data_IF_686026062147
#
_entry.id   IF_686026062147
#
_cell.length_a   1.000
_cell.length_b   1.000
_cell.length_c   1.000
_cell.angle_alpha   90.00
_cell.angle_beta   90.00
_cell.angle_gamma   90.00
#
_symmetry.space_group_name_H-M   'P 1'
#
loop_
_entity.id
_entity.type
_entity.pdbx_description
1 polymer ?
#
# COMPACT_ATOMS: atom_id res chain seq x y z
N UNK A 1 -21.54 7.86 -12.00
CA UNK A 1 -21.34 6.97 -11.69
C UNK A 1 -20.99 6.18 -10.45
N UNK A 2 -21.31 4.97 -9.68
CA UNK A 2 -21.09 4.75 -8.46
C UNK A 2 -20.10 4.60 -8.05
N UNK A 3 -19.14 4.57 -6.81
CA UNK A 3 -17.87 3.89 -6.28
C UNK A 3 -18.03 2.28 -6.27
N UNK A 4 -16.56 2.10 -6.99
CA UNK A 4 -16.58 0.48 -7.46
C UNK A 4 -15.98 -0.51 -6.00
N UNK A 5 -16.80 -1.27 -5.71
CA UNK A 5 -15.61 -2.52 -5.03
C UNK A 5 -15.12 -3.52 -6.04
N UNK A 6 -14.58 -3.75 -5.83
CA UNK A 6 -13.38 -5.12 -6.61
C UNK A 6 -12.92 -6.50 -5.74
N UNK A 7 -13.09 -7.49 -6.13
CA UNK A 7 -12.55 -8.79 -5.63
C UNK A 7 -11.12 -8.62 -4.95
N UNK A 8 -10.73 -8.78 -3.81
CA UNK A 8 -9.56 -8.66 -3.28
C UNK A 8 -8.74 -10.02 -3.95
N UNK A 9 -7.11 -9.58 -4.63
CA UNK A 9 -6.61 -10.68 -4.80
C UNK A 9 -5.76 -11.19 -3.76
N UNK A 10 -5.80 -12.38 -3.55
CA UNK A 10 -5.12 -13.07 -1.91
C UNK A 10 -3.64 -13.53 -2.17
N UNK A 11 -2.71 -13.33 -2.21
CA UNK A 11 -1.56 -13.70 -2.33
C UNK A 11 -0.89 -14.59 -0.88
N UNK A 12 -0.91 -16.23 -1.49
CA UNK A 12 -0.48 -17.30 0.09
C UNK A 12 1.63 -16.70 -0.23
N UNK A 13 2.22 -16.38 1.15
CA UNK A 13 3.57 -16.08 1.19
C UNK A 13 4.20 -17.49 1.69
N UNK A 14 5.46 -17.23 2.01
CA UNK A 14 6.03 -17.94 2.84
C UNK A 14 6.35 -17.78 4.34
N UNK A 15 5.85 -15.85 3.99
CA UNK A 15 5.95 -15.25 5.53
C UNK A 15 4.38 -14.97 5.64
N UNK A 16 3.54 -15.49 5.36
CA UNK A 16 2.06 -15.28 5.37
C UNK A 16 1.56 -15.63 6.75
N UNK A 17 0.63 -14.55 6.91
CA UNK A 17 -0.47 -15.13 7.99
C UNK A 17 -1.77 -15.42 8.18
N UNK A 18 -2.32 -14.86 9.05
CA UNK A 18 -4.34 -15.51 8.79
C UNK A 18 -4.84 -14.41 9.43
N UNK A 19 -4.52 -13.22 9.49
CA UNK A 19 -4.73 -11.79 10.42
C UNK A 19 -5.76 -11.44 8.73
N UNK A 20 -5.67 -11.19 7.97
CA UNK A 20 -6.21 -10.69 6.35
C UNK A 20 -7.46 -11.79 6.12
N UNK A 21 -7.46 -12.84 6.97
CA UNK A 21 -8.69 -13.86 6.20
C UNK A 21 -10.11 -13.32 7.46
N UNK A 22 -9.22 -13.23 8.45
CA UNK A 22 -10.01 -12.53 9.58
C UNK A 22 -10.91 -11.36 9.81
N UNK A 23 -9.81 -10.67 9.34
CA UNK A 23 -10.01 -8.68 8.98
C UNK A 23 -10.98 -8.71 8.47
N UNK A 24 -10.88 -9.42 6.72
CA UNK A 24 -11.75 -9.42 6.17
C UNK A 24 -13.19 -9.72 5.92
N UNK A 25 -13.37 -11.28 7.12
CA UNK A 25 -14.27 -11.05 7.09
C UNK A 25 -14.29 -12.14 6.13
N UNK A 26 -13.95 -13.17 5.34
CA UNK A 26 -13.73 -13.96 4.58
C UNK A 26 -13.85 -15.60 4.74
N UNK A 27 -15.13 -15.95 3.58
CA UNK A 27 -15.12 -17.37 4.35
C UNK A 27 -14.32 -18.31 3.36
N UNK A 28 -12.93 -18.59 3.27
CA UNK A 28 -11.91 -19.11 2.47
C UNK A 28 -10.90 -19.83 3.18
N UNK A 29 -10.64 -21.14 2.98
CA UNK A 29 -9.67 -22.25 3.21
C UNK A 29 -8.46 -21.68 2.68
N UNK A 30 -7.28 -20.67 2.68
CA UNK A 30 -6.23 -20.09 2.00
C UNK A 30 -5.25 -20.25 3.39
N UNK A 31 -4.43 -20.50 3.13
CA UNK A 31 -3.85 -20.39 4.12
C UNK A 31 -1.99 -19.55 3.95
N UNK A 32 -1.54 -19.22 5.11
CA UNK A 32 -0.53 -18.34 4.82
C UNK A 32 -0.31 -16.79 4.13
N UNK A 33 -2.11 -16.40 3.97
CA UNK A 33 -1.96 -15.26 3.32
C UNK A 33 -1.01 -13.97 3.66
N UNK A 34 -0.27 -13.92 3.02
CA UNK A 34 0.50 -12.57 3.52
C UNK A 34 0.21 -11.30 2.79
N UNK A 35 -0.29 -11.30 1.70
CA UNK A 35 -1.18 -9.82 0.78
C UNK A 35 -2.19 -10.31 0.71
N UNK A 36 -3.32 -9.27 0.69
CA UNK A 36 -4.42 -8.91 0.02
C UNK A 36 -4.36 -8.09 -1.00
N UNK A 37 -4.21 -7.89 -1.74
CA UNK A 37 -4.44 -6.81 -3.12
C UNK A 37 -5.70 -6.09 -3.40
N UNK A 38 -6.30 -5.18 -3.03
CA UNK A 38 -7.35 -4.83 -2.67
C UNK A 38 -8.13 -4.13 -4.08
N UNK A 39 -6.69 -2.79 -4.65
CA UNK A 39 -7.13 -2.22 -5.80
C UNK A 39 -5.24 -2.77 -6.65
N UNK A 40 -5.63 -2.66 -7.86
CA UNK A 40 -4.70 -3.52 -8.68
C UNK A 40 -4.63 -3.21 -10.05
N UNK A 41 -3.57 -2.41 -10.38
CA UNK A 41 -3.60 -2.23 -12.21
C UNK A 41 -2.67 -2.84 -12.53
N UNK A 42 -1.84 -3.62 -11.66
CA UNK A 42 -0.68 -4.06 -12.23
C UNK A 42 -0.84 -5.24 -13.26
N UNK A 43 -0.64 -5.12 -14.39
CA UNK A 43 -0.82 -6.10 -15.65
C UNK A 43 -0.54 -7.99 -15.06
N UNK A 44 -1.78 -8.43 -15.19
CA UNK A 44 -1.97 -9.63 -15.04
C UNK A 44 -2.12 -10.01 -13.37
N UNK A 45 -2.56 -9.04 -12.42
CA UNK A 45 -2.83 -9.03 -11.39
C UNK A 45 -3.70 -7.85 -11.27
N UNK A 46 -4.86 -7.40 -12.10
CA UNK A 46 -5.63 -6.49 -11.76
C UNK A 46 -7.00 -6.94 -11.08
N UNK A 47 -7.57 -5.77 -10.35
CA UNK A 47 -8.49 -5.97 -9.83
C UNK A 47 -9.24 -6.01 -10.91
N UNK A 48 -10.64 -7.22 -10.29
CA UNK A 48 -11.82 -7.11 -11.10
C UNK A 48 -12.84 -6.38 -10.12
N UNK A 49 -13.84 -5.64 -10.95
CA UNK A 49 -14.76 -5.84 -10.30
C UNK A 49 -15.78 -6.33 -9.75
N UNK A 50 -16.27 -6.15 -8.34
CA UNK A 50 -17.21 -7.03 -7.58
C UNK A 50 -18.65 -6.93 -8.14
N UNK A 51 -18.98 -6.02 -8.12
CA UNK A 51 -20.82 -5.86 -8.56
C UNK A 51 -20.57 -4.70 -9.42
N UNK A 52 -22.07 -4.47 -9.49
CA UNK A 52 -22.76 -3.28 -10.45
C UNK A 52 -22.30 -3.36 -12.19
N UNK A 53 -22.96 -2.06 -12.72
CA UNK A 53 -22.89 -1.94 -14.17
C UNK A 53 -21.35 -2.14 -15.01
N UNK A 54 -20.45 -2.22 -14.40
CA UNK A 54 -18.81 -2.74 -14.73
C UNK A 54 -18.62 -4.16 -14.24
N UNK A 55 -19.54 -5.11 -13.35
CA UNK A 55 -19.25 -6.14 -13.04
C UNK A 55 -18.37 -6.98 -13.70
N UNK A 56 -16.87 -7.43 -13.92
CA UNK A 56 -16.13 -8.17 -14.09
C UNK A 56 -15.29 -8.20 -14.82
N UNK A 57 -15.19 -6.49 -15.28
CA UNK A 57 -14.09 -5.81 -16.02
C UNK A 57 -12.98 -5.52 -14.98
N UNK A 58 -12.05 -5.77 -15.36
CA UNK A 58 -10.65 -5.17 -14.83
C UNK A 58 -10.39 -3.72 -14.38
N UNK A 59 -9.79 -3.25 -13.99
CA UNK A 59 -9.61 -1.65 -13.35
C UNK A 59 -9.16 -0.99 -14.50
N UNK A 60 -8.08 -1.90 -15.29
CA UNK A 60 -7.72 -1.11 -16.11
C UNK A 60 -8.53 -1.09 -17.50
N UNK A 61 -9.71 -1.97 -17.71
CA UNK A 61 -10.87 -1.93 -18.59
C UNK A 61 -11.57 -0.72 -18.34
N UNK A 62 -11.84 -0.61 -17.36
CA UNK A 62 -12.28 0.73 -16.39
C UNK A 62 -11.93 1.85 -16.73
N UNK A 63 -10.64 2.09 -16.18
CA UNK A 63 -9.79 3.63 -16.74
C UNK A 63 -10.04 3.77 -18.23
N UNK A 64 -9.60 2.17 -18.81
CA UNK A 64 -9.83 2.88 -20.71
C UNK A 64 -10.81 3.31 -21.27
N UNK A 65 -11.95 2.59 -20.58
CA UNK A 65 -13.41 2.84 -20.67
C UNK A 65 -13.94 4.19 -20.54
N UNK A 66 -13.59 4.56 -19.44
CA UNK A 66 -14.01 5.74 -18.36
C UNK A 66 -12.77 7.30 -19.14
N UNK A 67 -12.14 7.17 -18.98
CA UNK A 67 -10.74 7.65 -19.16
C UNK A 67 -10.48 8.87 -17.55
N UNK A 68 -10.40 10.11 -18.31
CA UNK A 68 -10.92 11.02 -17.47
C UNK A 68 -11.79 10.97 -16.35
N UNK A 69 -12.49 11.03 -16.76
CA UNK A 69 -14.13 10.56 -15.95
C UNK A 69 -13.82 9.70 -14.27
N UNK A 70 -12.90 8.92 -15.01
CA UNK A 70 -12.98 7.88 -13.64
C UNK A 70 -11.36 8.30 -13.08
N UNK A 71 -10.24 8.58 -13.76
CA UNK A 71 -9.25 8.44 -12.99
C UNK A 71 -8.72 10.80 -12.72
N UNK A 72 -9.18 11.38 -13.04
CA UNK A 72 -9.11 12.34 -13.28
C UNK A 72 -8.38 12.80 -14.85
N UNK A 73 -8.50 14.15 -15.03
CA UNK A 73 -8.22 14.68 -16.82
C UNK A 73 -6.37 14.57 -16.71
N UNK A 74 -6.23 14.90 -15.69
CA UNK A 74 -4.78 15.03 -15.81
C UNK A 74 -4.13 13.90 -15.26
N UNK A 75 -4.57 13.19 -14.46
CA UNK A 75 -4.07 11.67 -13.93
C UNK A 75 -3.93 10.68 -15.70
N UNK A 76 -5.43 11.12 -16.23
CA UNK A 76 -5.19 10.36 -17.15
C UNK A 76 -4.53 10.35 -18.41
N UNK A 77 -3.79 12.00 -18.58
CA UNK A 77 -2.81 12.14 -19.37
C UNK A 77 -1.59 11.57 -19.07
N UNK A 78 -1.25 11.83 -18.06
CA UNK A 78 -0.17 11.19 -17.14
C UNK A 78 -0.10 9.59 -17.12
N UNK A 79 -1.19 8.90 -16.90
CA UNK A 79 -0.85 7.27 -16.87
C UNK A 79 -1.65 6.81 -17.44
N UNK A 80 -2.26 7.32 -18.63
CA UNK A 80 -3.19 6.17 -19.82
C UNK A 80 -4.30 5.84 -19.00
N UNK A 81 -4.12 4.52 -19.75
CA UNK A 81 -4.80 3.17 -19.59
C UNK A 81 -4.28 2.63 -18.40
N UNK A 82 -3.78 2.44 -17.62
CA UNK A 82 -3.54 1.99 -16.51
C UNK A 82 -3.45 2.92 -15.33
N UNK A 83 -4.25 2.03 -14.18
CA UNK A 83 -4.62 2.71 -12.92
C UNK A 83 -3.03 2.79 -12.21
N UNK A 84 -2.63 3.84 -11.51
CA UNK A 84 -1.54 4.59 -10.90
C UNK A 84 -0.99 4.21 -9.55
N UNK A 85 -1.96 3.12 -8.89
CA UNK A 85 -2.02 2.80 -7.40
C UNK A 85 -1.74 1.10 -7.14
N UNK A 86 -1.10 0.50 -6.15
CA UNK A 86 -1.55 -0.73 -5.57
C UNK A 86 -1.95 -0.40 -4.18
N UNK A 87 -2.75 -0.83 -3.59
CA UNK A 87 -3.25 -0.72 -2.31
C UNK A 87 -3.57 -2.42 -1.84
N UNK A 88 -2.54 -2.44 -0.94
CA UNK A 88 -2.90 -4.14 -0.23
C UNK A 88 -3.15 -4.13 0.99
N UNK A 89 -2.82 -5.16 2.08
CA UNK A 89 -3.25 -5.29 3.64
C UNK A 89 -2.36 -6.49 3.54
N UNK A 90 -0.91 -6.14 4.74
CA UNK A 90 -0.36 -7.29 4.25
C UNK A 90 0.16 -7.68 5.93
N UNK A 91 -0.53 -9.29 6.22
CA UNK A 91 -0.14 -9.56 7.17
C UNK A 91 1.41 -10.48 7.68
N UNK A 92 2.36 -9.99 8.07
CA UNK A 92 3.54 -10.21 8.31
C UNK A 92 3.59 -12.13 9.35
N UNK A 93 3.44 -13.00 9.29
CA UNK A 93 3.73 -14.16 10.74
C UNK A 93 5.80 -14.43 10.76
N UNK A 94 5.96 -14.07 9.75
CA UNK A 94 7.30 -14.13 9.73
C UNK A 94 7.88 -12.69 9.19
N UNK A 95 9.23 -12.27 9.38
CA UNK A 95 9.77 -11.17 8.69
C UNK A 95 9.80 -11.34 7.16
N UNK A 96 9.41 -10.31 6.12
CA UNK A 96 9.53 -10.20 4.90
C UNK A 96 11.54 -9.92 5.00
N UNK A 97 11.80 -9.62 3.40
CA UNK A 97 13.21 -9.86 3.25
C UNK A 97 13.46 -8.28 3.41
N UNK A 98 14.70 -7.81 3.84
CA UNK A 98 15.29 -6.47 3.74
C UNK A 98 15.44 -6.72 1.88
N UNK A 99 14.52 -5.14 1.80
CA UNK A 99 14.86 -4.99 0.22
C UNK A 99 15.09 -3.46 0.17
N UNK A 100 14.53 -2.99 -1.36
CA UNK A 100 14.85 -1.49 -1.49
C UNK A 100 14.13 -1.65 -2.74
N UNK A 101 13.03 -0.68 -3.40
CA UNK A 101 12.83 -0.47 -4.76
C UNK A 101 13.56 0.58 -5.03
N UNK A 102 13.54 0.21 -6.85
CA UNK A 102 13.87 1.15 -7.34
C UNK A 102 12.84 3.00 -7.41
N UNK A 103 13.61 4.05 -7.80
CA UNK A 103 12.65 5.03 -8.35
C UNK A 103 12.69 5.13 -9.83
N UNK A 104 11.43 5.39 -10.71
CA UNK A 104 10.92 5.62 -12.22
C UNK A 104 12.40 5.62 -12.60
N UNK A 105 13.36 6.63 -12.65
CA UNK A 105 14.15 6.76 -13.80
C UNK A 105 15.46 5.47 -13.76
N UNK A 106 15.76 5.26 -12.21
CA UNK A 106 16.42 3.36 -11.84
C UNK A 106 15.53 2.61 -12.32
N UNK A 107 14.38 2.26 -12.44
CA UNK A 107 13.25 1.31 -12.72
C UNK A 107 13.53 1.02 -14.34
N UNK A 108 13.14 2.31 -15.31
CA UNK A 108 13.34 2.37 -16.53
C UNK A 108 14.86 1.75 -17.61
N UNK A 109 15.66 1.91 -16.45
CA UNK A 109 16.97 1.98 -17.12
C UNK A 109 17.19 0.20 -16.65
N UNK A 110 16.54 -0.32 -15.91
CA UNK A 110 16.61 -1.68 -15.57
C UNK A 110 15.91 -2.56 -16.34
N UNK A 111 14.80 -2.19 -17.70
CA UNK A 111 13.62 -2.54 -18.14
C UNK A 111 12.45 -2.70 -17.48
N UNK A 112 12.71 -1.88 -16.00
CA UNK A 112 11.08 -1.83 -15.42
C UNK A 112 10.21 -1.01 -15.93
N UNK A 113 8.49 -0.94 -15.92
CA UNK A 113 7.95 0.05 -16.09
C UNK A 113 7.86 1.61 -15.10
N UNK A 114 8.06 1.09 -13.93
CA UNK A 114 7.72 1.59 -13.22
C UNK A 114 8.54 1.56 -11.62
N UNK A 115 8.91 2.91 -11.04
CA UNK A 115 9.57 2.70 -9.47
C UNK A 115 8.39 2.67 -8.59
N UNK A 116 8.91 1.97 -7.45
CA UNK A 116 7.79 2.22 -5.77
C UNK A 116 8.58 2.51 -4.56
N UNK A 117 7.51 3.95 -4.70
CA UNK A 117 7.40 4.45 -3.36
C UNK A 117 5.99 4.41 -3.10
N UNK A 118 6.11 3.75 -1.56
CA UNK A 118 4.97 3.53 -0.40
C UNK A 118 4.96 3.70 0.56
N UNK A 119 3.85 4.24 1.18
CA UNK A 119 3.57 4.42 2.78
C UNK A 119 3.01 2.84 3.47
N UNK A 120 3.25 2.86 4.48
CA UNK A 120 2.18 1.62 5.55
C UNK A 120 1.64 2.76 6.57
N UNK A 121 0.39 2.02 6.75
CA UNK A 121 -0.42 2.25 8.31
C UNK A 121 -0.52 1.00 9.07
N UNK A 122 0.15 1.04 9.71
CA UNK A 122 -0.48 0.08 10.92
C UNK A 122 -1.40 0.11 11.68
N UNK A 123 -1.64 -1.58 10.93
CA UNK A 123 -3.21 -2.03 11.60
C UNK A 123 -2.76 -2.35 13.23
N UNK A 124 -3.68 -3.16 14.02
CA UNK A 124 -3.49 -4.03 15.19
C UNK A 124 -2.17 -5.25 14.64
N UNK A 125 -1.39 -4.56 14.98
CA UNK A 125 -0.29 -5.52 14.79
C UNK A 125 -0.18 -6.37 16.49
N UNK A 126 0.95 -7.21 16.51
CA UNK A 126 1.08 -8.28 17.92
C UNK A 126 2.31 -7.38 18.78
N UNK A 127 2.15 -7.52 19.77
CA UNK A 127 3.15 -6.49 20.97
C UNK A 127 4.22 -6.25 20.69
N UNK A 128 5.23 -7.33 20.00
CA UNK A 128 6.36 -7.51 20.47
C UNK A 128 6.79 -7.11 18.92
N UNK A 129 5.93 -6.82 17.59
CA UNK A 129 6.09 -6.20 16.22
C UNK A 129 6.72 -5.19 16.06
N UNK A 130 7.61 -5.43 15.00
CA UNK A 130 9.02 -4.81 14.74
C UNK A 130 8.98 -4.46 12.83
N UNK A 131 9.36 -3.14 12.45
CA UNK A 131 9.91 -3.06 10.86
C UNK A 131 10.55 -2.40 11.15
N UNK A 132 11.60 -2.55 9.83
CA UNK A 132 13.06 -1.85 9.70
C UNK A 132 12.69 -0.74 8.52
N UNK A 133 13.00 0.47 8.36
CA UNK A 133 12.73 1.55 8.07
C UNK A 133 13.77 3.05 7.90
N UNK A 134 14.85 2.56 6.94
CA UNK A 134 16.35 3.65 6.71
C UNK A 134 17.05 2.92 7.30
N UNK A 135 18.35 3.72 7.09
CA UNK A 135 19.39 3.94 8.04
C UNK A 135 19.76 4.22 9.27
N UNK A 136 20.59 3.55 10.01
CA UNK A 136 20.47 4.20 11.98
C UNK A 136 21.72 4.83 11.79
N UNK A 137 22.77 4.38 10.72
CA UNK A 137 24.12 4.96 10.45
C UNK A 137 24.36 4.87 9.21
N UNK A 138 25.62 5.52 9.32
CA UNK A 138 26.24 6.17 7.81
C UNK A 138 26.67 4.88 7.52
N UNK A 139 25.94 4.05 6.15
CA UNK A 139 27.67 3.41 6.07
C UNK A 139 27.53 4.24 4.24
N UNK A 140 29.15 3.58 3.37
CA UNK A 140 29.48 3.38 1.99
C UNK A 140 28.70 1.97 1.31
N UNK A 141 28.87 2.61 -0.17
CA UNK A 141 28.49 1.87 -1.07
C UNK A 141 29.51 0.21 -1.26
N UNK A 142 30.76 0.78 -0.42
CA UNK A 142 31.43 -0.53 -0.28
C UNK A 142 31.31 -1.28 1.32
N UNK A 143 30.58 -0.75 2.32
CA UNK A 143 30.68 -1.17 3.83
C UNK A 143 29.11 -1.72 3.54
N UNK A 144 28.46 -1.43 2.19
CA UNK A 144 26.85 -1.89 2.01
C UNK A 144 27.01 -3.60 1.34
N UNK A 145 28.52 -3.77 0.67
CA UNK A 145 28.26 -5.06 0.10
C UNK A 145 28.90 -5.93 0.94
N UNK A 146 30.07 -5.54 1.96
CA UNK A 146 30.43 -5.96 3.29
C UNK A 146 29.51 -6.35 3.61
N UNK A 147 28.88 -5.51 3.97
CA UNK A 147 27.48 -6.01 5.41
C UNK A 147 26.71 -6.85 4.64
N UNK A 148 26.39 -7.08 3.58
CA UNK A 148 25.31 -8.11 2.94
C UNK A 148 26.17 -9.27 2.40
N UNK A 149 27.24 -9.44 2.51
CA UNK A 149 28.56 -10.67 2.29
C UNK A 149 28.80 -11.25 3.82
N UNK A 150 28.45 -10.49 4.71
CA UNK A 150 28.86 -11.10 5.50
C UNK A 150 27.32 -11.27 6.62
N UNK A 151 26.38 -10.75 5.96
CA UNK A 151 24.85 -11.34 6.73
C UNK A 151 24.68 -10.44 7.65
N UNK A 152 25.20 -9.04 7.95
CA UNK A 152 24.76 -7.87 8.94
C UNK A 152 24.44 -6.78 8.41
N UNK A 153 23.61 -7.24 7.40
CA UNK A 153 23.48 -5.47 6.52
C UNK A 153 21.93 -5.29 7.90
N UNK A 154 21.47 -5.33 8.52
CA UNK A 154 20.31 -5.43 9.88
C UNK A 154 21.13 -4.31 10.85
N UNK A 155 22.58 -5.13 11.09
CA UNK A 155 22.89 -4.17 11.90
C UNK A 155 23.14 -2.28 11.64
N UNK A 156 22.90 -2.13 10.38
CA UNK A 156 22.83 -0.75 9.82
C UNK A 156 21.50 0.11 10.09
N UNK A 157 20.13 -0.94 9.78
CA UNK A 157 19.13 -0.69 9.90
C UNK A 157 18.31 0.07 10.70
N UNK A 158 17.40 1.21 10.97
CA UNK A 158 16.86 1.76 12.24
C UNK A 158 15.77 0.88 12.71
N UNK A 159 15.36 0.11 13.31
CA UNK A 159 14.08 -0.50 13.70
C UNK A 159 13.39 0.46 14.45
N UNK A 160 11.65 0.17 15.04
CA UNK A 160 10.87 0.46 14.93
C UNK A 160 9.72 -0.66 15.91
N UNK A 161 9.36 -0.52 17.11
CA UNK A 161 8.31 -1.02 17.36
C UNK A 161 7.17 -0.20 16.56
N UNK A 162 5.98 -1.29 16.25
CA UNK A 162 4.63 -0.53 15.74
C UNK A 162 3.77 -0.87 16.90
N UNK A 163 3.09 0.09 16.52
CA UNK A 163 1.75 0.11 17.16
C UNK A 163 0.33 0.63 15.99
N UNK A 164 -0.67 0.43 16.60
CA UNK A 164 -2.15 0.77 15.46
C UNK A 164 -1.51 2.32 15.46
N UNK A 165 -1.68 2.50 13.90
CA UNK A 165 -2.12 4.06 14.08
C UNK A 165 -0.50 4.31 13.59
N UNK A 166 0.32 4.10 13.21
CA UNK A 166 2.29 4.32 13.59
C UNK A 166 1.89 4.71 11.68
N UNK A 167 2.74 5.36 11.31
CA UNK A 167 2.49 5.91 9.66
C UNK A 167 3.73 5.90 9.27
N UNK A 168 4.47 5.00 8.31
CA UNK A 168 5.93 5.16 7.44
C UNK A 168 5.78 5.39 6.25
N UNK A 169 7.04 6.44 5.73
CA UNK A 169 6.71 6.84 4.59
C UNK A 169 8.60 6.27 3.84
N UNK A 170 8.10 5.22 2.63
CA UNK A 170 9.39 4.60 2.18
C UNK A 170 9.18 5.38 1.01
N UNK A 171 10.04 6.38 0.45
CA UNK A 171 10.42 6.76 -0.61
C UNK A 171 11.27 5.65 -1.39
N UNK A 172 11.11 5.38 -2.61
CA UNK A 172 12.40 4.51 -3.15
C UNK A 172 13.77 5.13 -3.05
N UNK A 173 14.63 3.98 -3.18
CA UNK A 173 15.57 4.15 -2.53
C UNK A 173 15.95 3.68 -0.84
N UNK A 174 14.91 3.65 -0.18
CA UNK A 174 14.96 3.41 1.63
C UNK A 174 15.24 1.97 1.58
N UNK A 175 15.90 1.50 2.23
CA UNK A 175 15.80 0.44 2.50
C UNK A 175 15.05 -0.08 3.99
N UNK A 176 14.32 -1.23 3.43
CA UNK A 176 13.17 -1.41 4.41
C UNK A 176 12.72 -3.15 5.02
N UNK A 177 12.42 -3.05 5.71
CA UNK A 177 11.68 -4.50 5.86
C UNK A 177 10.00 -4.06 6.79
N UNK A 178 8.81 -5.13 6.57
CA UNK A 178 8.36 -5.76 7.83
C UNK A 178 8.60 -6.87 8.01
N UNK A 179 8.39 -6.71 9.55
CA UNK A 179 8.96 -7.81 10.59
C UNK A 179 7.53 -8.82 11.57
N UNK A 180 8.05 -9.82 11.42
CA UNK A 180 7.39 -10.68 12.08
C UNK A 180 6.45 -9.77 13.14
N UNK A 181 5.25 -9.95 13.00
CA UNK A 181 4.30 -9.72 13.77
C UNK A 181 3.06 -8.89 13.40
N UNK A 182 3.83 -7.83 12.24
CA UNK A 182 3.18 -6.72 11.54
C UNK A 182 1.52 -7.18 10.79
N UNK A 183 0.72 -5.99 10.71
CA UNK A 183 -0.37 -5.90 10.15
C UNK A 183 -0.40 -4.53 9.66
N UNK A 184 0.08 -4.41 8.29
CA UNK A 184 -0.25 -2.89 7.95
C UNK A 184 -0.89 -2.82 6.30
N UNK A 185 -1.68 -1.87 6.67
CA UNK A 185 -2.37 -1.05 4.92
C UNK A 185 -1.23 -0.57 4.25
N UNK A 186 -0.60 -1.06 2.96
CA UNK A 186 0.45 -0.53 1.83
C UNK A 186 -0.84 0.15 0.84
N UNK A 187 0.05 1.67 0.75
CA UNK A 187 -0.33 2.70 -0.15
C UNK A 187 0.31 2.58 -1.15
N UNK A 188 1.12 2.19 -2.50
CA UNK A 188 2.07 2.01 -3.32
C UNK A 188 1.93 2.83 -4.69
N UNK A 189 2.82 3.40 -5.52
CA UNK A 189 2.60 3.01 -6.92
C UNK A 189 2.53 1.45 -7.84
N UNK A 190 1.51 1.73 -8.86
CA UNK A 190 1.60 0.39 -9.57
C UNK A 190 2.83 -0.25 -9.88
N UNK A 191 3.33 -0.79 -8.91
CA UNK A 191 4.36 -1.63 -9.39
C UNK A 191 4.96 -2.81 -8.21
N UNK A 192 5.34 -3.75 -8.96
CA UNK A 192 5.96 -5.01 -8.13
C UNK A 192 7.30 -5.61 -7.97
N UNK A 193 8.10 -4.55 -8.48
CA UNK A 193 9.53 -4.89 -8.53
C UNK A 193 9.96 -4.72 -6.83
N UNK A 194 10.54 -5.83 -6.44
CA UNK A 194 11.38 -5.83 -5.30
C UNK A 194 12.63 -6.02 -5.24
N UNK A 195 13.93 -5.64 -5.01
CA UNK A 195 15.04 -5.78 -5.14
C UNK A 195 15.29 -6.41 -3.38
N UNK A 196 15.42 -7.86 -3.79
CA UNK A 196 15.52 -8.12 -2.25
C UNK A 196 17.07 -8.17 -1.83
N UNK A 197 17.71 -7.70 -0.49
CA UNK A 197 18.84 -7.72 0.23
C UNK A 197 19.40 -9.03 0.73
N UNK A 198 18.51 -8.73 1.75
CA UNK A 198 18.92 -10.18 2.87
C UNK A 198 17.44 -11.16 3.16
N UNK A 199 17.85 -12.44 3.09
CA UNK A 199 16.02 -13.23 3.20
C UNK A 199 16.11 -13.91 4.86
N UNK A 200 17.09 -14.27 5.49
CA UNK A 200 17.23 -14.21 6.31
C UNK A 200 18.03 -16.03 6.15
N UNK A 201 18.30 -16.12 5.54
CA UNK A 201 18.63 -17.43 4.76
C UNK A 201 17.51 -18.84 4.99
N UNK A 202 16.23 -17.87 4.63
CA UNK A 202 14.94 -18.54 4.41
C UNK A 202 15.11 -19.87 3.17
N UNK A 203 14.85 -20.37 2.92
CA UNK A 203 14.31 -21.75 2.30
C UNK A 203 12.84 -21.40 2.25
N UNK A 204 12.49 -21.66 0.86
CA UNK A 204 11.24 -22.21 0.19
C UNK A 204 10.60 -23.58 0.75
N UNK A 205 9.15 -23.81 0.02
CA UNK A 205 8.80 -25.25 0.32
C UNK A 205 9.59 -26.65 -0.54
N UNK A 206 10.30 -25.75 -1.62
CA UNK A 206 11.30 -26.83 -2.54
C UNK A 206 12.68 -27.00 -1.86
N UNK A 207 12.78 -26.43 -0.76
CA UNK A 207 14.49 -26.06 -0.38
C UNK A 207 15.50 -25.09 -0.64
N UNK A 208 15.18 -24.15 -1.97
CA UNK A 208 15.83 -23.32 -2.30
C UNK A 208 15.54 -22.18 -1.70
N UNK A 209 16.88 -21.17 -1.98
CA UNK A 209 16.87 -19.81 -1.46
C UNK A 209 15.97 -18.62 -2.03
N UNK A 210 15.20 -17.80 -2.06
CA UNK A 210 14.92 -17.00 -2.76
C UNK A 210 15.91 -16.07 -3.16
N UNK A 211 15.86 -15.69 -4.68
CA UNK A 211 16.89 -14.88 -5.29
C UNK A 211 17.23 -13.67 -4.82
N UNK A 212 18.54 -13.55 -4.28
CA UNK A 212 18.92 -11.68 -3.82
C UNK A 212 18.89 -10.74 -5.02
N UNK A 213 19.04 -9.46 -5.23
CA UNK A 213 18.92 -8.52 -5.90
C UNK A 213 19.94 -7.76 -5.19
N UNK A 214 21.47 -8.22 -4.81
CA UNK A 214 22.18 -7.04 -4.18
C UNK A 214 23.00 -6.23 -5.42
N UNK A 215 23.18 -6.48 -6.08
CA UNK A 215 23.57 -5.20 -7.57
C UNK A 215 23.02 -4.56 -7.66
N UNK A 216 21.62 -4.85 -8.12
CA UNK A 216 20.05 -4.04 -8.77
C UNK A 216 19.91 -2.67 -7.09
N UNK A 217 20.16 -3.58 -6.53
CA UNK A 217 19.82 -2.68 -5.09
C UNK A 217 20.87 -1.87 -4.40
N UNK A 218 22.33 -1.72 -4.97
CA UNK A 218 23.11 -1.15 -4.89
C UNK A 218 23.53 0.20 -5.54
N UNK A 219 22.48 0.11 -6.69
CA UNK A 219 21.60 0.70 -7.47
C UNK A 219 21.16 2.17 -7.05
N UNK A 220 19.74 1.60 -6.21
CA UNK A 220 18.81 2.48 -5.94
C UNK A 220 19.15 3.14 -4.43
N UNK A 221 19.79 2.38 -3.64
CA UNK A 221 19.79 2.75 -2.15
C UNK A 221 20.47 3.93 -2.09
N UNK A 222 19.48 4.77 -1.23
CA UNK A 222 19.84 6.35 -0.55
C UNK A 222 20.37 6.06 0.83
N UNK A 223 21.85 6.72 0.39
CA UNK A 223 22.66 6.07 1.77
C UNK A 223 22.26 7.32 3.00
N UNK A 224 21.30 8.14 2.78
CA UNK A 224 20.81 9.09 3.90
C UNK A 224 20.35 8.65 4.67
N UNK A 225 21.21 9.47 5.83
CA UNK A 225 20.72 8.87 7.77
C UNK A 225 19.21 10.05 7.97
N UNK A 226 18.50 9.62 8.27
CA UNK A 226 17.45 10.49 9.08
C UNK A 226 17.36 10.25 10.61
N UNK A 227 16.96 11.40 11.39
CA UNK A 227 16.78 11.49 12.81
C UNK A 227 15.45 10.35 12.99
N UNK A 228 14.37 10.48 12.75
CA UNK A 228 13.82 9.35 12.54
C UNK A 228 12.89 9.20 11.10
N UNK A 229 12.65 7.95 10.99
CA UNK A 229 11.62 7.63 10.10
C UNK A 229 10.03 7.27 9.83
N UNK A 230 9.89 7.63 11.06
CA UNK A 230 8.44 7.56 11.25
C UNK A 230 7.17 8.85 10.92
N UNK A 231 6.37 8.76 10.75
CA UNK A 231 5.55 9.85 10.49
C UNK A 231 4.91 10.19 11.16
N UNK A 232 4.72 11.38 11.98
CA UNK A 232 4.30 11.72 12.80
C UNK A 232 2.87 12.78 12.36
N UNK A 233 1.64 12.92 13.08
CA UNK A 233 0.81 13.26 12.84
C UNK A 233 -0.10 12.97 14.24
N UNK A 234 -1.05 13.89 14.81
CA UNK A 234 -2.15 14.03 15.42
C UNK A 234 -3.67 13.27 15.30
N UNK A 235 -3.54 11.95 15.88
CA UNK A 235 -5.05 11.49 15.06
C UNK A 235 -6.36 12.78 15.26
N UNK A 236 -6.95 13.19 14.68
CA UNK A 236 -8.26 13.71 15.48
C UNK A 236 -9.79 12.81 14.95
N UNK A 237 -10.82 13.31 16.19
CA UNK A 237 -12.65 12.79 15.39
C UNK A 237 -12.73 13.89 14.73
N UNK A 238 -13.84 13.22 13.50
CA UNK A 238 -14.91 14.04 12.86
C UNK A 238 -13.89 14.73 11.94
N UNK A 239 -12.23 14.59 11.97
CA UNK A 239 -11.75 15.71 10.98
C UNK A 239 -10.71 14.59 9.95
N UNK A 240 -10.46 15.05 8.72
CA UNK A 240 -9.31 14.62 8.00
C UNK A 240 -7.99 14.95 8.32
N UNK A 241 -7.02 14.14 8.50
CA UNK A 241 -5.86 14.56 8.94
C UNK A 241 -4.86 14.11 8.06
N UNK A 242 -4.42 15.36 7.14
CA UNK A 242 -2.89 14.71 6.61
C UNK A 242 -2.08 13.71 6.78
N UNK A 243 -1.39 12.84 5.70
CA UNK A 243 -0.19 12.16 6.16
C UNK A 243 0.99 11.95 5.58
N UNK A 244 0.67 11.56 4.32
CA UNK A 244 1.55 11.79 3.65
C UNK A 244 1.36 12.73 2.46
N UNK A 245 2.71 13.24 1.89
CA UNK A 245 2.07 14.06 -0.10
C UNK A 245 3.05 14.18 -0.01
N UNK A 246 2.75 13.36 -2.11
CA UNK A 246 4.25 12.92 -2.62
C UNK A 246 4.05 13.14 -4.44
N UNK A 247 4.76 13.07 -4.81
CA UNK A 247 4.48 13.01 -6.24
C UNK A 247 3.63 11.73 -6.98
N UNK A 248 3.24 11.06 -6.03
CA UNK A 248 2.77 9.55 -6.40
C UNK A 248 1.50 9.77 -5.96
N UNK A 249 1.25 10.33 -4.83
CA UNK A 249 0.23 10.40 -4.18
C UNK A 249 -0.57 10.96 -2.45
N UNK A 250 -1.86 11.27 -2.21
CA UNK A 250 -1.85 11.80 -1.31
C UNK A 250 -2.31 11.16 -0.34
N UNK A 251 -2.45 11.24 1.32
CA UNK A 251 -3.17 9.99 2.00
C UNK A 251 -3.39 11.26 3.71
N UNK A 252 -4.71 10.63 3.75
CA UNK A 252 -5.06 11.60 4.88
C UNK A 252 -6.29 9.68 5.60
N UNK A 253 -6.02 10.43 7.14
CA UNK A 253 -6.71 9.26 7.99
C UNK A 253 -7.92 10.00 8.06
N UNK A 254 -9.16 9.41 8.10
CA UNK A 254 -10.51 9.90 9.14
C UNK A 254 -10.77 8.96 10.07
N UNK A 255 -11.43 9.35 11.29
CA UNK A 255 -12.02 8.64 12.40
C UNK A 255 -13.19 9.06 13.03
N UNK A 256 -14.37 8.92 12.19
CA UNK A 256 -15.85 9.20 12.08
C UNK A 256 -16.64 8.49 12.84
N UNK A 257 -17.55 8.89 13.90
CA UNK A 257 -18.26 8.56 14.58
C UNK A 257 -19.87 9.52 13.95
N UNK A 258 -19.53 10.46 13.86
CA UNK A 258 -20.44 11.52 12.84
C UNK A 258 -21.15 11.44 11.39
N UNK A 259 -21.98 11.93 11.25
CA UNK A 259 -22.21 11.74 9.72
C UNK A 259 -21.06 13.15 8.97
N UNK A 260 -20.10 12.70 8.09
CA UNK A 260 -19.59 14.06 7.20
C UNK A 260 -19.87 14.08 5.82
N UNK A 261 -19.82 15.04 5.41
CA UNK A 261 -19.68 14.96 3.79
C UNK A 261 -18.44 15.06 3.16
N UNK A 262 -17.60 14.45 2.47
CA UNK A 262 -16.71 14.61 2.35
C UNK A 262 -16.53 15.59 0.43
N UNK A 263 -16.28 16.97 0.06
CA UNK A 263 -16.27 17.09 -1.08
C UNK A 263 -15.12 17.42 -1.79
N UNK A 264 -15.16 16.91 -3.20
CA UNK A 264 -14.21 16.47 -3.78
C UNK A 264 -14.39 17.45 -5.53
N UNK A 265 -15.21 18.70 -5.06
CA UNK A 265 -15.46 19.37 -6.65
C UNK A 265 -14.30 19.73 -7.09
N UNK A 266 -13.72 20.26 -6.15
CA UNK A 266 -12.53 21.04 -7.23
C UNK A 266 -11.10 19.86 -7.05
N UNK A 267 -11.17 18.58 -7.07
CA UNK A 267 -10.31 17.65 -6.75
C UNK A 267 -10.14 16.85 -8.64
N UNK A 268 -9.54 17.13 -9.47
CA UNK A 268 -8.95 16.36 -10.68
C UNK A 268 -8.48 14.99 -9.84
N UNK A 269 -9.28 14.21 -9.73
CA UNK A 269 -8.70 12.57 -9.01
C UNK A 269 -9.87 11.82 -8.97
N UNK A 270 -9.53 10.52 -9.33
CA UNK A 270 -10.41 9.22 -8.05
C UNK A 270 -9.84 9.25 -7.00
N UNK A 271 -10.24 8.93 -5.67
CA UNK A 271 -10.18 8.48 -4.58
C UNK A 271 -10.75 7.71 -4.28
N UNK A 272 -9.54 6.74 -3.39
CA UNK A 272 -9.39 5.04 -2.47
C UNK A 272 -10.08 5.58 -1.05
N UNK A 273 -10.60 4.99 -0.69
CA UNK A 273 -11.08 5.03 0.22
C UNK A 273 -10.45 3.17 1.00
N UNK A 274 -9.85 3.17 1.95
CA UNK A 274 -9.51 1.70 2.60
C UNK A 274 -9.96 1.83 4.10
N UNK A 275 -11.16 0.99 4.32
CA UNK A 275 -11.60 0.78 5.59
C UNK A 275 -10.68 0.42 6.17
N UNK A 276 -10.45 0.98 7.23
CA UNK A 276 -9.57 -0.05 8.68
C UNK A 276 -10.50 -0.19 10.14
N UNK A 277 -11.11 -0.16 10.32
CA UNK A 277 -12.07 -0.47 11.14
C UNK A 277 -13.47 0.64 11.66
N UNK A 278 -14.45 -0.70 11.85
CA UNK A 278 -16.18 0.00 12.02
C UNK A 278 -16.72 0.14 10.58
N UNK A 279 -17.83 0.63 9.79
CA UNK A 279 -19.06 0.62 9.12
C UNK A 279 -19.38 1.74 8.90
N UNK A 280 -19.88 2.20 7.52
CA UNK A 280 -20.71 3.17 7.46
C UNK A 280 -21.27 2.59 6.19
N UNK A 281 -22.35 3.46 6.02
CA UNK A 281 -22.82 3.60 4.23
C UNK A 281 -22.24 5.09 3.67
N UNK A 282 -21.92 5.12 2.55
CA UNK A 282 -21.04 5.88 1.78
C UNK A 282 -22.21 6.45 0.41
N UNK A 283 -22.71 7.93 0.50
CA UNK A 283 -23.69 8.19 -0.99
C UNK A 283 -23.21 9.12 -0.98
N UNK A 284 -23.01 8.74 -2.90
CA UNK A 284 -22.68 10.01 -3.26
C UNK A 284 -23.83 10.89 -3.45
N UNK A 285 -22.78 12.09 -4.67
CA UNK A 285 -23.82 13.41 -5.06
C UNK A 285 -25.14 12.55 -6.42
N UNK A 286 -25.17 11.73 -7.12
CA UNK A 286 -25.98 11.00 -7.52
C UNK A 286 -27.00 10.30 -6.71
N UNK A 287 -26.82 10.05 -5.16
CA UNK A 287 -27.78 9.69 -5.05
C UNK A 287 -27.18 7.69 -4.38
N UNK A 288 -26.02 7.49 -5.08
CA UNK A 288 -25.65 5.96 -5.44
C UNK A 288 -25.48 5.45 -4.00
N UNK A 289 -26.06 4.20 -3.06
CA UNK A 289 -25.34 3.83 -2.24
C UNK A 289 -24.25 2.63 -2.09
N UNK A 290 -23.16 2.80 -1.34
CA UNK A 290 -22.21 1.62 -1.02
C UNK A 290 -21.88 1.61 0.47
N UNK A 291 -21.72 0.38 1.05
CA UNK A 291 -21.33 0.21 2.42
C UNK A 291 -19.57 0.08 2.39
N UNK A 292 -18.88 0.79 3.29
CA UNK A 292 -17.44 0.32 3.59
C UNK A 292 -17.16 -0.51 4.74
N UNK A 293 -16.70 -1.10 5.20
CA UNK A 293 -16.50 -1.05 6.70
C UNK A 293 -15.03 -1.93 7.14
N UNK A 294 -14.27 -2.28 7.57
CA UNK A 294 -12.65 -2.52 8.02
C UNK A 294 -12.39 -3.80 6.95
N UNK A 295 -11.64 -3.77 6.32
CA UNK A 295 -10.90 -4.94 5.47
C UNK A 295 -11.59 -4.72 4.00
N UNK A 296 -11.91 -3.39 3.64
CA UNK A 296 -12.84 -3.06 2.31
C UNK A 296 -11.86 -2.13 1.89
N UNK A 297 -11.92 -2.26 0.23
CA UNK A 297 -11.61 -0.64 -0.22
C UNK A 297 -12.67 -0.24 -1.05
N UNK A 298 -12.75 1.08 -1.94
CA UNK A 298 -13.54 1.38 -2.89
C UNK A 298 -13.08 2.42 -3.47
N UNK A 299 -12.80 2.57 -4.68
CA UNK A 299 -12.43 3.41 -6.25
C UNK A 299 -13.96 4.16 -6.14
N UNK A 300 -13.64 5.87 -5.72
CA UNK A 300 -14.43 6.58 -6.34
C UNK A 300 -13.80 7.48 -7.61
N UNK A 301 -14.90 7.69 -8.28
CA UNK A 301 -14.89 7.89 -9.38
C UNK A 301 -14.48 9.67 -9.67
N UNK A 302 -13.65 9.98 -9.77
CA UNK A 302 -13.01 11.46 -10.40
C UNK A 302 -14.24 12.43 -10.82
N UNK A 303 -15.16 12.25 -11.20
CA UNK A 303 -16.24 12.77 -11.84
C UNK A 303 -17.29 12.50 -10.96
N UNK A 304 -17.05 11.98 -8.94
CA UNK A 304 -18.06 12.09 -7.95
C UNK A 304 -17.42 13.64 -7.24
N UNK A 305 -18.70 14.65 -7.29
CA UNK A 305 -18.21 15.60 -6.13
C UNK A 305 -18.38 15.38 -5.18
N UNK A 306 -19.58 15.06 -4.15
CA UNK A 306 -18.99 14.89 -2.99
C UNK A 306 -19.67 13.14 -2.42
N UNK A 307 -19.13 13.05 -1.41
CA UNK A 307 -19.46 11.67 -0.61
C UNK A 307 -20.26 12.11 0.77
N UNK A 308 -21.00 11.69 1.26
CA UNK A 308 -22.00 11.21 2.52
C UNK A 308 -21.32 9.98 3.10
N UNK A 309 -20.34 10.44 4.09
CA UNK A 309 -20.38 9.30 5.11
C UNK A 309 -21.13 8.92 6.11
N UNK A 310 -22.12 8.12 6.58
CA UNK A 310 -22.92 7.66 7.71
C UNK A 310 -22.58 6.07 8.58
N UNK A 311 -22.54 6.74 9.45
CA UNK A 311 -22.14 5.61 10.62
C UNK A 311 -20.54 6.17 11.53
N UNK A 312 -20.03 4.72 11.99
CA UNK A 312 -18.89 4.71 12.64
C UNK A 312 -17.72 4.19 11.78
N UNK A 313 -16.82 4.53 11.16
CA UNK A 313 -15.50 4.09 10.29
C UNK A 313 -14.27 4.96 10.42
N UNK A 314 -13.27 4.07 11.13
CA UNK A 314 -12.27 4.76 10.10
C UNK A 314 -11.97 4.24 9.05
N UNK A 315 -11.34 5.21 8.36
CA UNK A 315 -10.74 4.91 7.02
C UNK A 315 -9.46 5.77 6.57
N UNK A 316 -8.67 5.03 5.57
CA UNK A 316 -7.43 6.12 4.86
C UNK A 316 -8.41 6.49 3.36
N UNK A 317 -8.35 7.98 3.52
CA UNK A 317 -8.74 8.45 2.15
C UNK A 317 -6.72 8.61 0.81
N UNK A 318 -7.05 8.45 -0.20
CA UNK A 318 -6.19 8.15 -0.66
C UNK A 318 -6.03 8.67 -2.15
N UNK A 319 -5.04 9.76 -2.53
CA UNK A 319 -5.72 10.26 -4.26
C UNK A 319 -4.25 10.52 -5.08
N UNK A 320 -4.09 10.58 -5.93
CA UNK A 320 -3.07 11.28 -6.76
C UNK A 320 -3.14 12.27 -7.22
#
# INVERSE_FOLDING_TARGET
MKPLKFQPLLKSTIWGGSKIIAFKHLDVKQEKVGESWEISGVPGNESIVADGEMQGKSLNEVVKELKGSFLGEENYKRFGNEFPLLIKFIDANSDLSIQVHPNDEIAHKQGKERGKTEMWYALPSEPDAKLYNGLKMQITPEQYKEMVENDTITDALAQYDVKEGDCFFIPAGRIHAIGTGCFVAEIQQTSDVTYRIYDFKRKDKDGNYRQLHTKEAAECIDYTVQADYRQHYTPMKNEGVGMIECPYFTTAVYDLDEPMTLDYSELDSFVILIGLKGKAKITDNEGNEITLQGGESIVVPASTQTLKVEGTLKFLETYV
#
